data_IF_367755296808
#
_entry.id   IF_367755296808
#
_cell.length_a   1.000
_cell.length_b   1.000
_cell.length_c   1.000
_cell.angle_alpha   90.00
_cell.angle_beta   90.00
_cell.angle_gamma   90.00
#
_symmetry.space_group_name_H-M   'P 1'
#
loop_
_entity.id
_entity.type
_entity.pdbx_description
1 polymer ?
#
# COMPACT_ATOMS: atom_id res chain seq x y z
N UNK A 1 -15.14 2.99 -17.49
CA UNK A 1 -13.75 3.15 -16.42
C UNK A 1 -13.04 4.07 -15.71
N UNK A 2 -12.92 3.77 -14.82
CA UNK A 2 -12.37 4.80 -13.57
C UNK A 2 -10.98 4.66 -13.75
N UNK A 3 -10.29 6.32 -14.22
CA UNK A 3 -9.13 6.61 -14.66
C UNK A 3 -8.04 6.05 -13.60
N UNK A 4 -8.87 6.21 -12.03
CA UNK A 4 -7.75 5.68 -10.91
C UNK A 4 -7.47 4.50 -10.83
N UNK A 5 -8.22 2.94 -11.53
CA UNK A 5 -8.90 1.63 -11.36
C UNK A 5 -7.76 1.51 -12.13
N UNK A 6 -7.53 2.35 -13.46
CA UNK A 6 -7.07 2.10 -14.77
C UNK A 6 -4.69 2.62 -14.28
N UNK A 7 -4.70 3.41 -13.63
CA UNK A 7 -3.74 3.94 -13.04
C UNK A 7 -3.20 2.87 -12.23
N UNK A 8 -3.94 2.25 -11.22
CA UNK A 8 -3.48 1.32 -10.20
C UNK A 8 -2.92 0.20 -10.73
N UNK A 9 -4.37 -0.01 -11.65
CA UNK A 9 -3.46 -1.58 -12.88
C UNK A 9 -2.60 -0.90 -13.32
N UNK A 10 -1.88 -0.44 -14.02
CA UNK A 10 -0.81 0.33 -14.51
C UNK A 10 0.91 0.09 -13.53
N UNK A 11 0.64 0.66 -12.67
CA UNK A 11 1.56 0.93 -11.21
C UNK A 11 1.55 -0.37 -10.96
N UNK A 12 0.84 -1.29 -10.62
CA UNK A 12 0.93 -2.73 -10.16
C UNK A 12 1.63 -3.56 -11.20
N UNK A 13 1.23 -3.36 -11.87
CA UNK A 13 2.18 -4.20 -13.17
C UNK A 13 3.11 -3.24 -13.71
N UNK A 14 3.74 -2.51 -13.35
CA UNK A 14 4.74 -1.71 -13.12
C UNK A 14 6.11 -2.35 -12.51
N UNK A 15 5.48 -2.53 -10.88
CA UNK A 15 6.34 -3.26 -9.69
C UNK A 15 6.36 -4.28 -9.87
N UNK A 16 5.44 -5.19 -10.68
CA UNK A 16 5.50 -6.51 -11.30
C UNK A 16 6.91 -6.99 -12.28
N UNK A 17 7.07 -6.03 -13.53
CA UNK A 17 8.00 -6.02 -14.39
C UNK A 17 9.27 -5.32 -13.65
N UNK A 18 9.63 -4.21 -12.70
CA UNK A 18 10.94 -4.20 -12.39
C UNK A 18 11.70 -5.08 -11.61
N UNK A 19 12.87 -5.11 -11.92
CA UNK A 19 13.47 -6.18 -10.96
C UNK A 19 13.69 -6.15 -9.96
N UNK A 20 13.39 -6.57 -8.84
CA UNK A 20 13.35 -6.75 -7.14
C UNK A 20 14.61 -6.15 -6.83
N UNK A 21 15.68 -5.61 -7.07
CA UNK A 21 17.01 -5.34 -7.01
C UNK A 21 16.80 -3.82 -7.05
N UNK A 22 16.21 -3.45 -7.73
CA UNK A 22 15.51 -1.82 -8.26
C UNK A 22 14.99 -1.68 -7.34
N UNK A 23 13.63 -2.53 -6.92
CA UNK A 23 12.68 -1.85 -6.13
C UNK A 23 13.47 -2.01 -4.71
N UNK A 24 14.29 -2.57 -4.19
CA UNK A 24 15.03 -2.45 -2.58
C UNK A 24 15.73 -1.54 -2.85
N UNK A 25 16.17 -0.75 -3.82
CA UNK A 25 17.23 1.00 -3.75
C UNK A 25 15.92 1.55 -3.62
N UNK A 26 14.81 1.64 -3.62
CA UNK A 26 14.04 2.86 -3.76
C UNK A 26 13.87 2.96 -2.14
N UNK A 27 12.28 4.69 -1.75
CA UNK A 27 12.94 4.47 -0.17
C UNK A 27 11.44 3.85 0.34
N UNK A 28 10.79 3.16 -0.67
CA UNK A 28 9.49 2.24 -0.10
C UNK A 28 9.73 0.85 -0.17
N UNK A 29 11.54 0.75 -1.09
CA UNK A 29 11.69 -0.47 -1.50
C UNK A 29 11.96 -1.93 -0.98
N UNK A 30 11.46 -2.02 0.15
CA UNK A 30 11.08 -3.59 1.21
C UNK A 30 9.40 -3.82 0.87
N UNK A 31 8.72 -2.33 1.15
CA UNK A 31 7.34 -2.97 0.61
C UNK A 31 7.07 -2.77 -0.94
N UNK A 32 7.76 -2.48 -1.65
CA UNK A 32 7.83 -2.88 -3.24
C UNK A 32 8.86 -4.44 -3.36
N UNK A 33 9.34 -4.70 -2.58
CA UNK A 33 9.68 -5.87 -2.80
C UNK A 33 8.84 -6.82 -2.54
N UNK A 34 8.18 -7.03 -1.36
CA UNK A 34 7.17 -7.73 -0.84
C UNK A 34 5.88 -7.91 -1.63
N UNK A 35 5.49 -6.65 -2.58
CA UNK A 35 4.17 -6.47 -3.13
C UNK A 35 4.96 -7.08 -4.75
N UNK A 36 6.08 -6.91 -5.21
CA UNK A 36 6.66 -7.87 -6.69
C UNK A 36 6.57 -9.15 -6.00
N UNK A 37 6.94 -9.67 -4.34
CA UNK A 37 7.13 -11.02 -4.64
C UNK A 37 5.54 -11.50 -4.42
N UNK A 38 5.07 -11.02 -3.98
CA UNK A 38 3.10 -11.38 -3.86
C UNK A 38 2.52 -11.29 -5.58
N UNK A 39 3.03 -10.59 -6.35
CA UNK A 39 2.57 -10.18 -7.57
C UNK A 39 3.28 -11.65 -8.94
N UNK A 40 4.53 -11.49 -8.64
CA UNK A 40 4.99 -12.57 -9.56
C UNK A 40 5.24 -13.76 -8.57
N UNK A 41 4.27 -14.10 -7.58
CA UNK A 41 4.58 -15.33 -6.83
C UNK A 41 6.00 -16.02 -6.58
N UNK A 42 6.78 -14.86 -6.20
CA UNK A 42 8.18 -14.79 -5.85
C UNK A 42 9.02 -15.26 -7.20
N UNK A 43 8.55 -14.38 -8.53
CA UNK A 43 9.79 -14.97 -9.46
C UNK A 43 8.83 -15.85 -10.23
N UNK A 44 7.94 -16.72 -9.85
CA UNK A 44 7.62 -17.89 -10.94
C UNK A 44 7.10 -17.63 -11.80
N UNK A 45 6.07 -16.74 -12.26
CA UNK A 45 5.36 -15.50 -13.02
C UNK A 45 6.25 -14.72 -14.03
N UNK A 46 6.57 -14.98 -15.33
CA UNK A 46 7.21 -13.93 -15.66
C UNK A 46 6.13 -12.85 -16.55
N UNK A 47 6.26 -11.75 -16.16
CA UNK A 47 5.28 -10.90 -16.89
C UNK A 47 5.42 -10.81 -18.14
N UNK A 48 6.91 -11.34 -19.00
CA UNK A 48 6.95 -10.98 -20.74
C UNK A 48 5.98 -12.62 -21.12
N UNK A 49 5.49 -12.93 -20.49
CA UNK A 49 4.63 -14.19 -21.00
C UNK A 49 3.07 -14.23 -20.67
N UNK A 50 2.84 -14.35 -21.90
CA UNK A 50 0.89 -14.21 -21.69
C UNK A 50 0.23 -15.16 -20.01
N UNK A 51 1.13 -16.59 -20.22
CA UNK A 51 0.69 -17.54 -18.77
C UNK A 51 1.27 -16.26 -17.47
N UNK A 52 2.21 -15.80 -17.44
CA UNK A 52 2.66 -15.23 -16.03
C UNK A 52 1.82 -13.61 -16.22
N UNK A 53 1.74 -13.02 -16.99
CA UNK A 53 1.39 -12.11 -17.42
C UNK A 53 -0.54 -11.97 -16.51
N UNK A 54 -1.23 -13.37 -16.94
CA UNK A 54 -1.97 -13.94 -16.86
C UNK A 54 -2.90 -14.05 -15.24
N UNK A 55 -1.63 -14.37 -14.38
CA UNK A 55 -1.62 -14.60 -13.57
C UNK A 55 -1.43 -13.49 -12.30
N UNK A 56 -0.39 -12.76 -12.73
CA UNK A 56 -0.03 -11.07 -12.11
C UNK A 56 -1.28 -10.74 -12.24
N UNK A 57 -1.87 -10.78 -13.25
CA UNK A 57 -3.19 -10.01 -13.26
C UNK A 57 -4.65 -10.23 -12.27
N UNK A 58 -4.29 -11.80 -11.99
CA UNK A 58 -5.69 -12.59 -11.32
C UNK A 58 -5.30 -11.74 -9.98
N UNK A 59 -3.37 -11.56 -9.58
CA UNK A 59 -3.45 -11.32 -8.06
C UNK A 59 -3.48 -9.97 -7.65
N UNK A 60 -3.53 -8.69 -8.95
CA UNK A 60 -3.98 -7.17 -9.35
C UNK A 60 -5.10 -7.30 -8.70
N UNK A 61 -6.00 -8.02 -9.44
CA UNK A 61 -6.98 -7.90 -9.04
C UNK A 61 -8.12 -8.40 -7.87
N UNK A 62 -7.08 -9.65 -7.02
CA UNK A 62 -7.54 -10.04 -5.69
C UNK A 62 -6.87 -8.86 -4.70
N UNK A 63 -6.00 -7.91 -4.88
CA UNK A 63 -5.43 -6.96 -4.22
C UNK A 63 -6.50 -5.55 -4.32
N UNK A 64 -6.75 -5.26 -5.35
CA UNK A 64 -7.30 -4.26 -5.44
C UNK A 64 -8.65 -4.75 -5.13
N UNK A 65 -9.38 -5.59 -5.58
CA UNK A 65 -10.36 -6.21 -4.46
C UNK A 65 -10.86 -6.03 -2.99
N UNK A 66 -9.12 -6.73 -2.43
CA UNK A 66 -9.54 -6.45 -0.95
C UNK A 66 -8.89 -5.31 -0.08
N UNK A 67 -9.21 -4.18 -1.19
CA UNK A 67 -8.78 -2.57 -0.63
C UNK A 67 -10.40 -2.68 0.09
N UNK A 68 -10.34 -2.25 1.30
CA UNK A 68 -11.63 -1.37 2.40
C UNK A 68 -11.47 -0.53 0.93
N UNK A 69 -12.97 0.00 0.66
CA UNK A 69 -13.36 1.08 0.30
C UNK A 69 -12.95 2.13 1.40
N UNK A 70 -11.69 2.17 1.67
CA UNK A 70 -11.32 3.38 2.21
C UNK A 70 -11.15 4.98 1.94
N UNK A 71 -12.04 5.13 1.62
CA UNK A 71 -12.02 7.26 1.66
C UNK A 71 -11.92 7.15 3.18
N UNK A 72 -10.87 7.01 3.46
CA UNK A 72 -10.23 7.25 4.91
C UNK A 72 -10.59 8.78 4.92
N UNK A 73 -11.80 9.12 5.46
CA UNK A 73 -11.90 10.78 6.52
C UNK A 73 -10.45 11.64 7.11
N UNK A 74 -9.95 11.93 6.22
CA UNK A 74 -8.79 12.60 7.26
C UNK A 74 -9.39 13.76 7.82
N UNK A 75 -9.94 13.26 9.09
CA UNK A 75 -10.58 13.91 10.85
C UNK A 75 -9.61 14.16 11.54
N UNK A 76 -8.57 14.53 11.64
CA UNK A 76 -7.43 14.46 12.56
C UNK A 76 -7.50 15.72 12.66
N UNK A 77 -7.87 15.59 14.18
CA UNK A 77 -7.07 16.55 15.16
C UNK A 77 -7.27 18.13 15.52
N UNK A 78 -8.61 18.57 15.74
CA UNK A 78 -8.52 19.83 16.52
C UNK A 78 -9.41 19.34 17.57
N UNK A 79 -9.40 19.06 18.98
CA UNK A 79 -9.03 19.38 19.93
C UNK A 79 -8.45 18.58 21.39
N UNK A 80 -7.15 19.18 21.90
CA UNK A 80 -6.23 18.95 22.71
C UNK A 80 -7.28 18.76 23.65
N UNK A 81 -7.53 17.74 24.94
CA UNK A 81 -8.30 18.39 26.41
C UNK A 81 -7.00 18.62 27.11
N UNK A 82 -7.57 19.99 27.21
CA UNK A 82 -6.91 20.73 28.60
C UNK A 82 -6.80 19.79 29.80
N UNK A 83 -5.59 19.78 30.40
CA UNK A 83 -5.10 18.93 31.98
C UNK A 83 -5.73 20.40 32.79
N UNK A 84 -7.17 19.47 33.77
CA UNK A 84 -7.05 19.88 35.21
C UNK A 84 -6.06 19.53 35.44
N UNK A 85 -5.58 21.36 36.30
CA UNK A 85 -4.62 21.05 37.41
C UNK A 85 -5.82 21.04 38.58
N UNK A 86 -5.54 20.01 39.25
CA UNK A 86 -6.18 19.71 40.59
C UNK A 86 -5.14 19.86 42.30
N UNK A 87 -5.37 20.95 43.07
CA UNK A 87 -5.48 20.46 44.14
C UNK A 87 -4.00 20.42 44.91
N UNK A 88 -3.45 21.70 45.84
CA UNK A 88 -2.91 21.18 46.91
C UNK A 88 -2.76 22.59 48.12
N UNK A 89 -3.52 22.42 49.01
CA UNK A 89 -3.98 23.10 50.27
C UNK A 89 -2.70 23.52 50.99
N UNK A 90 -2.11 24.56 51.67
CA UNK A 90 -1.33 24.43 53.24
C UNK A 90 -1.60 26.01 53.04
N UNK A 91 -2.58 26.61 54.84
CA UNK A 91 -2.44 27.51 55.53
C UNK A 91 -1.16 27.75 55.87
N UNK A 92 -1.06 28.81 56.41
CA UNK A 92 -1.75 28.89 58.01
C UNK A 92 -2.55 30.31 57.87
#
# INVERSE_FOLDING_TARGET
MDDALEEAIVELESVARVGKRILKRMPSGVVLSILHDYLTGRGRNDPDTRAGLGAIYRRIWILLGARPTRRATVSRVAARPRPRASRLQSGP
#
